data_IF_882419752672
#
_entry.id   IF_882419752672
#
_cell.length_a   1.000
_cell.length_b   1.000
_cell.length_c   1.000
_cell.angle_alpha   90.00
_cell.angle_beta   90.00
_cell.angle_gamma   90.00
#
_symmetry.space_group_name_H-M   'P 1'
#
loop_
_entity.id
_entity.type
_entity.pdbx_description
1 polymer ?
#
# COMPACT_ATOMS: atom_id res chain seq x y z
N UNK A 1 -13.71 5.24 -17.07
CA UNK A 1 -12.37 5.64 -16.77
C UNK A 1 -11.44 4.87 -17.11
N UNK A 2 -10.79 5.57 -18.11
CA UNK A 2 -9.25 4.13 -18.85
C UNK A 2 -8.37 4.23 -17.15
N UNK A 3 -8.05 3.23 -17.37
CA UNK A 3 -6.52 2.85 -16.36
C UNK A 3 -5.24 4.03 -16.76
N UNK A 4 -5.65 4.40 -17.96
CA UNK A 4 -4.76 5.98 -18.00
C UNK A 4 -4.86 7.23 -17.35
N UNK A 5 -5.99 7.54 -16.44
CA UNK A 5 -6.46 8.47 -16.07
C UNK A 5 -6.63 8.41 -14.17
N UNK A 6 -6.35 7.01 -14.31
CA UNK A 6 -5.92 6.46 -12.78
C UNK A 6 -4.54 6.81 -12.45
N UNK A 7 -3.81 6.61 -13.51
CA UNK A 7 -1.92 6.60 -13.62
C UNK A 7 -1.72 7.95 -13.07
N UNK A 8 -2.61 9.13 -14.14
CA UNK A 8 -2.09 10.23 -14.26
C UNK A 8 -2.41 11.62 -12.76
N UNK A 9 -3.73 10.61 -12.17
CA UNK A 9 -3.72 11.16 -10.94
C UNK A 9 -2.47 10.94 -10.04
N UNK A 10 -1.38 10.03 -9.86
CA UNK A 10 -0.78 9.49 -8.60
C UNK A 10 0.59 10.38 -9.18
N UNK A 11 1.12 10.73 -10.64
CA UNK A 11 1.98 11.07 -11.11
C UNK A 11 2.04 12.82 -11.20
N UNK A 12 1.19 13.50 -11.12
CA UNK A 12 0.67 15.10 -10.78
C UNK A 12 1.23 14.93 -9.55
N UNK A 13 0.26 13.85 -8.10
CA UNK A 13 0.78 14.58 -7.09
C UNK A 13 2.15 14.02 -6.37
N UNK A 14 2.99 13.10 -7.15
CA UNK A 14 4.28 13.07 -7.09
C UNK A 14 4.85 14.12 -7.36
N UNK A 15 4.80 14.56 -8.72
CA UNK A 15 5.98 15.51 -9.08
C UNK A 15 5.54 16.79 -8.51
N UNK A 16 4.33 17.12 -7.96
CA UNK A 16 4.04 18.31 -7.31
C UNK A 16 4.46 18.21 -6.03
N UNK A 17 5.05 17.39 -5.23
CA UNK A 17 5.51 16.94 -4.10
C UNK A 17 7.08 16.78 -4.39
N UNK A 18 7.58 16.22 -5.11
CA UNK A 18 9.34 16.61 -5.44
C UNK A 18 9.63 17.97 -5.86
N UNK A 19 8.96 19.32 -5.85
CA UNK A 19 8.98 20.04 -6.50
C UNK A 19 8.97 20.39 -5.03
N UNK A 20 7.77 20.72 -4.02
CA UNK A 20 8.07 21.03 -3.16
C UNK A 20 8.83 21.18 -1.72
N UNK A 21 9.36 19.36 -2.44
CA UNK A 21 10.09 19.14 -1.30
C UNK A 21 11.66 20.05 -0.89
N UNK A 22 12.01 19.87 -2.50
CA UNK A 22 13.44 20.68 -2.69
C UNK A 22 12.98 22.53 -2.18
N UNK A 23 11.80 23.14 -1.88
CA UNK A 23 11.41 24.13 -1.53
C UNK A 23 11.79 24.03 -0.49
N UNK A 24 11.15 23.14 0.81
CA UNK A 24 10.51 23.31 1.52
C UNK A 24 12.02 23.04 2.46
N UNK A 25 12.74 21.97 1.86
CA UNK A 25 14.30 21.87 2.60
C UNK A 25 15.00 23.46 2.67
N UNK A 26 14.50 24.31 2.05
CA UNK A 26 15.27 25.79 2.43
C UNK A 26 14.31 26.07 3.63
N UNK A 27 13.36 25.94 4.03
CA UNK A 27 12.26 27.03 4.97
C UNK A 27 11.92 25.91 6.02
N UNK A 28 12.30 25.83 7.23
CA UNK A 28 12.01 25.30 8.67
C UNK A 28 11.43 26.55 8.96
N UNK A 29 10.14 26.81 9.83
CA UNK A 29 9.53 27.26 10.48
C UNK A 29 8.13 26.59 11.41
N UNK A 30 8.32 26.94 12.80
CA UNK A 30 7.55 26.51 13.89
C UNK A 30 5.88 26.80 13.25
N UNK A 31 5.10 25.84 13.91
CA UNK A 31 3.47 26.02 14.29
C UNK A 31 3.48 24.85 15.06
N UNK A 32 2.89 25.75 16.48
CA UNK A 32 2.28 25.41 17.78
C UNK A 32 0.89 24.70 17.68
N UNK A 33 0.78 23.48 18.24
CA UNK A 33 -1.04 22.93 18.51
C UNK A 33 -1.18 22.92 19.63
N UNK A 34 -2.83 23.10 19.50
CA UNK A 34 -3.81 23.63 20.07
C UNK A 34 -4.43 21.61 21.18
N UNK A 35 -4.43 21.61 22.33
CA UNK A 35 -5.15 20.52 23.00
C UNK A 35 -6.48 20.27 22.55
N UNK A 36 -7.20 19.43 22.62
CA UNK A 36 -8.39 19.25 22.02
C UNK A 36 -9.05 18.99 23.88
N UNK A 37 -10.53 19.61 23.46
CA UNK A 37 -11.15 20.08 25.05
C UNK A 37 -12.76 18.15 24.74
N UNK A 38 -12.91 17.85 25.89
CA UNK A 38 -14.05 16.93 25.80
C UNK A 38 -15.30 17.03 25.71
N UNK A 39 -16.25 16.89 24.93
CA UNK A 39 -17.70 16.42 25.43
C UNK A 39 -18.16 15.12 25.04
N UNK A 40 -18.65 14.20 25.93
CA UNK A 40 -19.73 13.32 26.31
C UNK A 40 -20.55 12.51 25.29
N UNK A 41 -20.55 11.34 24.94
CA UNK A 41 -21.75 9.85 25.19
C UNK A 41 -23.00 10.45 25.16
N UNK A 42 -24.03 9.29 24.31
CA UNK A 42 -25.40 8.34 24.51
C UNK A 42 -25.24 7.35 23.61
N UNK A 43 -25.71 6.51 24.91
CA UNK A 43 -26.11 4.98 24.23
C UNK A 43 -27.02 4.85 23.68
N UNK A 44 -27.14 3.41 22.81
CA UNK A 44 -28.35 2.78 21.95
C UNK A 44 -27.77 1.24 21.88
N UNK A 45 -28.37 0.49 22.49
CA UNK A 45 -28.47 -0.85 22.49
C UNK A 45 -29.71 -0.95 21.89
N UNK A 46 -30.01 -2.03 20.92
CA UNK A 46 -30.74 -2.79 20.08
C UNK A 46 -31.00 -4.02 19.06
N UNK A 47 -30.49 -5.01 19.39
CA UNK A 47 -30.98 -6.06 18.42
C UNK A 47 -31.34 -5.97 17.06
N UNK A 48 -30.73 -7.46 16.35
CA UNK A 48 -30.81 -8.17 14.73
C UNK A 48 -32.27 -8.34 14.82
N UNK A 49 -32.39 -8.35 13.06
CA UNK A 49 -32.38 -9.65 12.60
C UNK A 49 -32.46 -9.55 11.21
N UNK A 50 -31.49 -10.44 10.24
CA UNK A 50 -31.56 -11.15 9.05
C UNK A 50 -31.84 -9.85 8.00
N UNK A 51 -30.80 -9.52 7.31
CA UNK A 51 -30.38 -9.40 5.58
C UNK A 51 -28.88 -9.39 5.43
N UNK A 52 -28.61 -10.48 5.38
CA UNK A 52 -26.86 -10.70 5.42
C UNK A 52 -26.55 -9.95 3.27
N UNK A 53 -25.79 -8.66 3.83
CA UNK A 53 -24.83 -8.21 2.65
C UNK A 53 -24.04 -9.09 2.11
N UNK A 54 -24.41 -9.65 1.12
CA UNK A 54 -23.21 -10.36 0.19
C UNK A 54 -22.02 -10.66 1.07
N UNK A 55 -21.37 -11.29 1.58
CA UNK A 55 -19.81 -11.48 2.04
C UNK A 55 -19.13 -11.75 0.37
N UNK A 56 -18.96 -11.16 0.17
CA UNK A 56 -17.59 -11.85 -0.89
C UNK A 56 -16.71 -12.25 -0.62
N UNK A 57 -17.17 -13.62 -0.65
CA UNK A 57 -16.26 -15.28 -0.08
C UNK A 57 -15.16 -15.35 -1.23
N UNK A 58 -14.09 -14.46 -0.87
CA UNK A 58 -12.68 -14.80 -1.82
C UNK A 58 -11.73 -15.68 -0.59
N UNK A 59 -12.09 -16.72 -1.27
CA UNK A 59 -11.18 -17.57 -0.66
C UNK A 59 -9.58 -17.22 -1.32
N UNK A 60 -8.95 -17.34 0.32
CA UNK A 60 -7.50 -16.83 0.19
C UNK A 60 -6.72 -17.61 -1.12
N UNK A 61 -5.87 -17.01 -2.02
CA UNK A 61 -5.76 -17.51 -3.37
C UNK A 61 -4.43 -18.63 -2.82
N UNK A 62 -4.52 -19.58 -3.78
CA UNK A 62 -3.62 -20.90 -3.34
C UNK A 62 -2.06 -20.39 -3.06
N UNK A 63 -1.62 -19.46 -4.15
CA UNK A 63 -0.29 -18.47 -4.48
C UNK A 63 0.10 -18.24 -3.16
N UNK A 64 -1.14 -17.62 -2.25
CA UNK A 64 -0.77 -17.28 -0.91
C UNK A 64 -0.33 -17.79 0.14
N UNK A 65 -1.89 -19.17 -0.01
CA UNK A 65 -1.37 -19.87 0.74
C UNK A 65 0.11 -20.94 0.98
N UNK A 66 0.64 -21.41 -0.42
CA UNK A 66 2.19 -21.49 -0.43
C UNK A 66 2.34 -20.68 -0.19
N UNK A 67 2.85 -18.98 -0.05
CA UNK A 67 3.91 -18.30 0.48
C UNK A 67 3.85 -18.06 1.91
N UNK A 68 2.55 -17.89 2.64
CA UNK A 68 2.19 -18.13 3.94
C UNK A 68 2.73 -19.33 4.79
N UNK A 69 2.34 -20.45 4.38
CA UNK A 69 2.87 -22.05 4.88
C UNK A 69 4.67 -21.51 4.90
N UNK A 70 5.47 -21.12 3.91
CA UNK A 70 6.72 -21.02 3.59
C UNK A 70 7.30 -19.82 4.99
N UNK A 71 6.34 -19.05 5.26
CA UNK A 71 7.02 -17.75 6.23
C UNK A 71 6.52 -18.98 7.85
N UNK A 72 5.20 -19.72 7.80
CA UNK A 72 4.46 -19.98 8.85
C UNK A 72 3.45 -19.04 9.08
N UNK A 73 2.81 -18.37 8.19
CA UNK A 73 2.20 -17.41 8.56
C UNK A 73 0.66 -17.61 8.36
N UNK A 74 0.64 -16.18 9.13
CA UNK A 74 -1.38 -16.18 9.72
C UNK A 74 -2.15 -14.79 9.16
N UNK A 75 -3.08 -14.39 9.02
CA UNK A 75 -3.96 -13.83 9.13
C UNK A 75 -3.78 -12.91 7.90
N UNK A 76 -4.21 -13.42 6.69
CA UNK A 76 -4.29 -12.76 5.59
C UNK A 76 -5.39 -11.84 5.31
N UNK A 77 -4.91 -10.44 4.99
CA UNK A 77 -5.39 -9.33 4.67
C UNK A 77 -5.39 -9.04 3.17
N UNK A 78 -6.47 -8.94 2.08
CA UNK A 78 -6.23 -8.19 1.07
C UNK A 78 -6.53 -6.91 1.51
N UNK A 79 -5.29 -5.98 0.73
CA UNK A 79 -4.93 -4.74 0.92
C UNK A 79 -5.83 -4.06 -0.46
N UNK A 80 -4.83 -4.02 -1.43
CA UNK A 80 -5.29 -3.55 -2.35
C UNK A 80 -5.56 -4.54 -3.36
N UNK A 81 -6.76 -4.64 -4.24
CA UNK A 81 -7.17 -5.91 -5.77
C UNK A 81 -6.54 -5.38 -6.42
N UNK A 82 -6.87 -4.33 -6.77
CA UNK A 82 -6.53 -3.57 -8.13
C UNK A 82 -5.22 -2.29 -7.92
N UNK A 83 -4.15 -2.52 -8.38
CA UNK A 83 -2.64 -2.04 -8.16
C UNK A 83 -2.21 -1.81 -9.42
N UNK A 84 -2.48 -0.32 -10.22
CA UNK A 84 -2.06 -0.66 -11.27
C UNK A 84 -0.53 -0.17 -11.30
N UNK A 85 0.99 -0.18 -11.73
CA UNK A 85 1.64 -0.32 -11.82
C UNK A 85 2.39 0.88 -12.53
N UNK A 86 2.43 2.03 -12.32
CA UNK A 86 2.98 3.54 -12.92
C UNK A 86 4.46 3.50 -13.04
N UNK A 87 4.86 4.61 -14.04
CA UNK A 87 6.25 4.51 -14.20
C UNK A 87 7.22 5.01 -13.06
N UNK A 88 6.85 5.76 -12.28
CA UNK A 88 7.38 5.94 -11.12
C UNK A 88 7.48 5.07 -9.94
N UNK A 89 6.48 3.48 -10.15
CA UNK A 89 6.90 2.70 -9.07
C UNK A 89 7.96 1.55 -9.48
N UNK A 90 8.23 1.65 -11.24
CA UNK A 90 9.30 1.03 -11.26
C UNK A 90 10.46 1.91 -11.73
N UNK A 91 10.60 3.29 -11.66
CA UNK A 91 11.89 3.92 -11.76
C UNK A 91 12.93 3.79 -10.46
N UNK A 92 13.91 3.50 -10.91
CA UNK A 92 15.10 3.06 -9.63
C UNK A 92 15.45 4.54 -8.63
N UNK A 93 14.97 5.36 -9.21
CA UNK A 93 15.44 6.95 -8.66
C UNK A 93 14.45 7.28 -7.61
N UNK A 94 12.49 6.70 -8.33
CA UNK A 94 11.77 6.92 -7.13
C UNK A 94 11.72 5.74 -6.19
N UNK A 95 12.22 4.49 -6.79
CA UNK A 95 12.30 3.26 -5.96
C UNK A 95 11.30 3.30 -4.63
N UNK A 96 9.96 3.60 -4.95
CA UNK A 96 8.79 3.25 -3.89
C UNK A 96 7.51 2.66 -4.73
N UNK A 97 6.60 1.69 -3.89
CA UNK A 97 5.61 1.43 -4.43
C UNK A 97 4.11 2.71 -3.14
N UNK A 98 3.34 3.12 -3.83
CA UNK A 98 2.74 3.62 -3.25
C UNK A 98 1.33 3.47 -2.96
N UNK A 99 0.38 2.96 -1.81
CA UNK A 99 -0.97 2.52 -1.63
C UNK A 99 -1.73 3.70 -0.55
N UNK A 100 -2.53 4.16 -1.67
CA UNK A 100 -3.25 4.97 -1.19
C UNK A 100 -4.30 4.68 -0.14
N UNK A 101 -4.73 5.11 0.98
CA UNK A 101 -5.66 4.45 2.16
C UNK A 101 -7.09 5.16 1.58
N UNK A 102 -7.33 5.63 0.67
CA UNK A 102 -9.00 5.46 -0.30
C UNK A 102 -9.02 3.81 -0.97
N UNK A 103 -8.46 3.42 -0.80
CA UNK A 103 -7.98 2.29 -2.04
C UNK A 103 -7.98 1.01 -1.24
N UNK A 104 -7.89 1.30 0.29
CA UNK A 104 -7.75 0.02 0.77
C UNK A 104 -8.79 -1.02 0.85
N UNK A 105 -8.98 -2.00 0.51
CA UNK A 105 -9.94 -2.84 0.86
C UNK A 105 -9.78 -3.11 2.81
N UNK A 106 -8.86 -3.02 3.07
CA UNK A 106 -8.69 -3.30 4.54
C UNK A 106 -7.89 -2.32 5.37
N UNK A 107 -8.41 -1.88 6.09
CA UNK A 107 -7.16 -0.48 7.30
C UNK A 107 -6.98 -0.89 8.41
N UNK A 108 -7.32 -2.69 9.13
CA UNK A 108 -6.74 -2.76 10.02
C UNK A 108 -5.54 -4.03 10.15
N UNK A 109 -4.35 -3.75 8.84
CA UNK A 109 -3.64 -4.69 8.79
C UNK A 109 -2.14 -4.06 9.51
N UNK A 110 -2.75 -3.19 10.33
CA UNK A 110 -1.12 -2.48 11.25
C UNK A 110 -1.67 -2.72 12.61
N UNK A 111 -1.13 -3.22 13.48
CA UNK A 111 -1.50 -3.01 14.81
C UNK A 111 -1.55 -1.61 15.26
N UNK A 112 -1.51 -1.53 16.71
CA UNK A 112 -1.57 -0.41 17.31
C UNK A 112 -0.20 0.28 17.57
N UNK A 113 0.25 -0.66 17.71
CA UNK A 113 2.01 -0.44 18.34
C UNK A 113 2.36 0.10 16.43
N UNK A 114 2.58 -0.90 15.38
CA UNK A 114 2.74 -0.45 13.99
C UNK A 114 2.24 1.27 13.62
N UNK A 115 0.88 1.70 14.05
CA UNK A 115 0.41 2.37 13.96
C UNK A 115 0.67 3.71 14.18
N UNK A 116 1.18 3.45 15.58
CA UNK A 116 1.69 4.41 16.77
C UNK A 116 2.94 4.74 15.85
N UNK A 117 4.17 3.34 16.02
CA UNK A 117 5.54 3.74 15.20
C UNK A 117 5.02 4.85 13.79
N UNK A 118 4.82 4.62 12.65
CA UNK A 118 4.57 4.87 11.53
C UNK A 118 3.85 6.98 11.34
N UNK A 119 2.82 6.96 12.89
CA UNK A 119 2.69 8.10 13.11
C UNK A 119 3.54 9.06 13.64
N UNK A 120 4.23 8.60 15.04
CA UNK A 120 5.82 9.25 15.13
C UNK A 120 6.55 9.42 14.19
N UNK A 121 7.03 8.49 12.93
CA UNK A 121 7.92 8.84 12.01
C UNK A 121 7.40 9.59 11.43
N UNK A 122 6.47 9.83 10.90
CA UNK A 122 5.69 10.88 10.56
C UNK A 122 6.01 12.08 11.02
N UNK A 123 5.30 12.07 12.38
CA UNK A 123 5.18 13.58 13.20
C UNK A 123 6.68 14.36 13.51
N UNK A 124 7.33 13.53 13.92
CA UNK A 124 8.95 13.73 13.81
C UNK A 124 9.11 13.53 12.61
N UNK A 125 9.06 13.68 11.68
CA UNK A 125 9.49 14.28 10.24
C UNK A 125 10.79 13.23 9.89
N UNK A 126 10.64 11.89 10.65
CA UNK A 126 11.83 11.04 10.80
C UNK A 126 11.92 10.00 9.46
N UNK A 127 12.75 9.68 9.35
CA UNK A 127 13.08 8.79 7.76
C UNK A 127 13.53 7.11 7.78
N UNK A 128 12.90 6.95 9.16
CA UNK A 128 13.49 5.12 9.61
C UNK A 128 12.57 4.08 8.73
N UNK A 129 11.06 4.63 9.18
CA UNK A 129 9.74 3.52 8.44
C UNK A 129 10.07 2.56 8.96
N UNK A 130 9.08 2.11 9.24
CA UNK A 130 8.78 0.23 9.51
C UNK A 130 9.46 -0.57 8.72
N UNK A 131 10.16 -1.53 9.20
CA UNK A 131 11.04 -2.41 8.43
C UNK A 131 10.33 -3.70 8.57
N UNK A 132 9.74 -4.23 6.95
CA UNK A 132 8.92 -5.38 6.95
C UNK A 132 9.18 -6.34 6.14
N UNK A 133 8.47 -6.93 5.67
CA UNK A 133 8.96 -8.66 4.60
C UNK A 133 8.12 -8.00 3.87
N UNK A 134 8.64 -8.50 2.47
CA UNK A 134 7.79 -8.05 0.99
C UNK A 134 8.31 -9.61 0.35
N UNK A 135 6.90 -10.71 -0.06
CA UNK A 135 7.35 -11.42 -0.76
C UNK A 135 7.06 -11.48 -2.31
N UNK A 136 7.74 -11.52 -3.23
CA UNK A 136 7.72 -11.40 -5.10
C UNK A 136 6.94 -12.45 -5.44
N UNK A 137 6.27 -12.04 -6.51
CA UNK A 137 5.52 -13.42 -7.54
C UNK A 137 6.68 -14.38 -7.77
N UNK A 138 7.88 -14.23 -7.79
CA UNK A 138 8.76 -15.65 -7.43
C UNK A 138 9.13 -15.86 -5.97
N UNK A 139 8.26 -15.80 -5.27
CA UNK A 139 8.28 -16.12 -3.80
C UNK A 139 9.95 -15.47 -3.12
N UNK A 140 10.34 -15.04 -3.79
CA UNK A 140 11.63 -14.34 -2.91
C UNK A 140 11.46 -13.30 -1.96
N UNK A 141 11.87 -13.74 -0.74
CA UNK A 141 12.04 -11.97 0.49
C UNK A 141 12.78 -11.03 0.22
N UNK A 142 11.78 -9.81 0.20
CA UNK A 142 12.84 -8.97 0.40
C UNK A 142 12.75 -8.00 1.60
N UNK A 143 13.61 -7.53 2.18
CA UNK A 143 13.35 -6.58 2.98
C UNK A 143 13.11 -5.26 2.42
N UNK A 144 11.73 -4.62 3.14
CA UNK A 144 11.50 -2.96 2.60
C UNK A 144 11.42 -2.35 3.90
N UNK A 145 10.37 -0.72 3.74
CA UNK A 145 10.10 -0.51 4.57
C UNK A 145 9.12 0.68 4.46
N UNK A 146 8.14 0.30 5.23
CA UNK A 146 6.56 0.92 5.25
C UNK A 146 6.97 1.76 5.89
N UNK A 147 6.27 3.15 5.51
CA UNK A 147 6.38 4.79 5.65
C UNK A 147 4.99 5.11 5.40
N UNK A 148 4.04 6.21 6.33
CA UNK A 148 3.27 6.37 6.39
C UNK A 148 3.81 7.80 5.41
N UNK A 149 2.60 8.42 4.77
CA UNK A 149 2.70 9.47 3.92
C UNK A 149 1.56 10.23 3.86
N UNK A 150 1.68 11.82 3.57
CA UNK A 150 0.17 12.65 3.39
C UNK A 150 0.92 14.04 2.21
N UNK A 151 0.63 13.49 1.18
CA UNK A 151 0.51 14.12 -0.25
C UNK A 151 -0.54 14.98 -0.01
N UNK A 152 -0.52 16.82 -0.07
CA UNK A 152 -2.03 17.17 -0.47
C UNK A 152 -2.98 16.57 0.08
N UNK A 153 -3.32 16.45 1.14
CA UNK A 153 -4.36 16.13 1.56
C UNK A 153 -4.70 14.74 1.69
N UNK A 154 -4.00 13.35 0.63
CA UNK A 154 -4.45 12.52 0.77
C UNK A 154 -2.77 11.68 1.35
N UNK A 155 -3.91 10.67 2.08
CA UNK A 155 -2.74 9.88 3.55
C UNK A 155 -2.44 8.61 1.95
N UNK A 156 -1.29 8.46 1.95
CA UNK A 156 -0.47 6.89 1.51
C UNK A 156 0.12 6.21 2.40
N UNK A 157 0.38 4.90 2.28
CA UNK A 157 1.42 4.03 2.73
C UNK A 157 2.54 3.76 1.85
N UNK A 158 3.72 3.88 1.72
CA UNK A 158 4.64 3.80 0.97
C UNK A 158 5.83 2.72 1.53
N UNK A 159 5.86 1.55 0.31
CA UNK A 159 6.95 0.41 0.36
C UNK A 159 8.13 1.20 -0.33
N UNK A 160 9.12 1.52 0.41
CA UNK A 160 10.17 2.18 -0.33
C UNK A 160 11.74 1.11 0.73
N UNK A 161 13.22 2.02 -0.11
CA UNK A 161 13.95 1.26 0.54
C UNK A 161 14.35 -0.75 0.87
N UNK A 162 14.10 -0.78 -0.53
CA UNK A 162 14.84 -2.35 -0.82
C UNK A 162 13.43 -2.45 -1.93
N UNK A 163 12.23 -1.60 -2.42
CA UNK A 163 11.71 -1.85 -3.21
C UNK A 163 12.58 -1.90 -4.76
N UNK A 164 13.66 -0.86 -5.23
CA UNK A 164 14.49 -1.41 -6.00
C UNK A 164 15.13 -2.67 -6.09
N UNK A 165 15.16 -3.43 -4.96
CA UNK A 165 15.75 -4.85 -5.21
C UNK A 165 14.41 -5.92 -6.25
N UNK A 166 13.56 -5.51 -5.44
CA UNK A 166 12.05 -6.10 -6.11
C UNK A 166 11.64 -6.09 -7.31
N UNK A 167 12.21 -5.07 -7.67
CA UNK A 167 11.50 -4.75 -9.53
C UNK A 167 12.95 -4.84 -10.19
N UNK A 168 14.29 -4.92 -9.89
CA UNK A 168 15.26 -5.38 -10.65
C UNK A 168 15.49 -6.67 -10.92
N UNK A 169 14.65 -7.63 -10.69
CA UNK A 169 14.06 -8.95 -11.09
C UNK A 169 13.04 -8.59 -12.40
N UNK A 170 12.92 -7.09 -12.80
CA UNK A 170 12.26 -7.23 -14.07
C UNK A 170 10.88 -8.13 -14.09
N UNK A 171 10.66 -8.18 -13.22
CA UNK A 171 9.09 -9.37 -12.99
C UNK A 171 7.81 -8.25 -13.52
N UNK A 172 7.82 -7.04 -12.90
CA UNK A 172 7.09 -6.04 -13.56
C UNK A 172 7.30 -4.90 -14.84
N UNK A 173 6.19 -4.44 -15.49
CA UNK A 173 5.96 -3.62 -16.23
C UNK A 173 5.19 -2.33 -15.97
N UNK A 174 5.14 -1.28 -16.74
CA UNK A 174 4.43 0.01 -16.69
C UNK A 174 2.94 -0.75 -17.14
N UNK A 175 1.62 -0.35 -16.30
CA UNK A 175 0.41 -0.48 -16.50
C UNK A 175 -0.16 -2.11 -16.20
N UNK A 176 1.34 -2.90 -15.33
CA UNK A 176 0.85 -3.86 -15.30
C UNK A 176 -0.36 -3.83 -13.86
N UNK A 177 -1.19 -5.03 -13.85
CA UNK A 177 -2.11 -5.12 -12.30
C UNK A 177 -1.58 -6.09 -11.40
N UNK A 178 -1.55 -5.79 -10.31
CA UNK A 178 -0.62 -6.42 -8.99
C UNK A 178 -2.44 -6.58 -7.91
N UNK A 179 -2.10 -7.45 -7.38
CA UNK A 179 -3.16 -8.25 -5.86
C UNK A 179 -1.60 -7.13 -5.24
N UNK A 180 -1.73 -6.39 -3.89
CA UNK A 180 -1.31 -6.68 -2.43
C UNK A 180 -1.92 -6.87 -1.13
N UNK A 181 -1.76 -7.97 -0.85
CA UNK A 181 -1.90 -8.72 0.66
C UNK A 181 -0.68 -8.53 1.18
N UNK A 182 -1.55 -8.30 2.82
CA UNK A 182 -0.57 -8.64 3.65
C UNK A 182 -1.04 -9.49 4.96
N UNK A 183 0.24 -10.01 5.35
CA UNK A 183 0.17 -11.26 6.36
C UNK A 183 1.04 -11.04 7.67
N UNK A 184 0.83 -11.70 8.64
CA UNK A 184 2.15 -11.93 10.01
C UNK A 184 2.61 -13.52 9.54
N UNK A 185 4.03 -13.11 9.73
CA UNK A 185 5.05 -14.44 9.33
C UNK A 185 4.68 -15.43 10.86
N UNK A 186 4.95 -16.30 10.94
CA UNK A 186 5.00 -17.19 12.59
C UNK A 186 5.67 -16.43 13.63
N UNK A 187 6.30 -15.47 13.47
CA UNK A 187 6.78 -14.21 14.77
C UNK A 187 5.71 -13.12 15.22
N UNK A 188 4.79 -12.61 14.35
CA UNK A 188 3.98 -11.95 14.83
C UNK A 188 4.44 -10.60 13.47
N UNK A 189 5.16 -10.65 12.93
CA UNK A 189 5.66 -9.86 11.84
C UNK A 189 5.00 -9.49 10.81
N UNK A 190 4.90 -8.31 10.70
CA UNK A 190 4.42 -7.41 8.90
C UNK A 190 5.22 -7.74 7.72
N UNK A 191 4.27 -8.66 7.02
CA UNK A 191 4.47 -9.19 5.81
C UNK A 191 3.52 -8.88 5.21
N UNK A 192 4.31 -8.39 3.17
CA UNK A 192 3.52 -7.78 2.14
C UNK A 192 3.80 -9.41 1.34
N UNK A 193 2.55 -9.72 0.17
CA UNK A 193 2.97 -10.26 -0.25
C UNK A 193 2.27 -9.55 -1.77
N UNK A 194 2.77 -10.17 -3.24
CA UNK A 194 2.50 -9.38 -4.44
C UNK A 194 1.96 -10.29 -5.14
N UNK A 195 1.06 -10.15 -5.99
CA UNK A 195 0.59 -11.40 -6.89
C UNK A 195 1.42 -11.46 -7.95
N UNK A 196 1.66 -12.43 -9.36
CA UNK A 196 1.82 -11.94 -10.66
C UNK A 196 0.88 -10.63 -11.24
N UNK A 197 1.94 -10.08 -11.92
CA UNK A 197 1.50 -9.25 -12.69
C UNK A 197 0.38 -9.57 -13.63
N UNK A 198 -0.72 -9.19 -14.09
CA UNK A 198 -1.72 -9.11 -15.16
C UNK A 198 -1.54 -8.03 -15.69
N UNK A 199 -1.72 -8.62 -17.06
CA UNK A 199 -1.21 -7.52 -18.23
C UNK A 199 -2.75 -7.25 -18.71
N UNK A 200 -3.18 -5.82 -19.16
CA UNK A 200 -4.08 -5.70 -19.54
C UNK A 200 -4.19 -5.66 -20.94
N UNK A 201 -4.88 -6.72 -21.95
CA UNK A 201 -4.41 -7.10 -22.82
C UNK A 201 -4.99 -6.08 -24.15
N UNK A 202 -4.16 -5.51 -24.81
CA UNK A 202 -4.88 -5.22 -26.26
C UNK A 202 -5.55 -6.08 -26.81
N UNK A 203 -6.63 -6.43 -27.24
CA UNK A 203 -7.23 -6.77 -27.72
C UNK A 203 -6.66 -6.62 -29.52
N UNK A 204 -5.69 -7.36 -30.10
CA UNK A 204 -5.89 -7.42 -31.23
C UNK A 204 -6.22 -7.98 -32.03
N UNK A 205 -7.11 -6.69 -32.30
CA UNK A 205 -8.50 -6.95 -33.81
C UNK A 205 -7.43 -7.09 -34.83
N UNK A 206 -6.77 -8.59 -35.21
CA UNK A 206 -6.96 -9.04 -36.58
C UNK A 206 -8.14 -8.50 -37.91
N UNK A 207 -6.74 -7.80 -38.61
CA UNK A 207 -8.29 -7.59 -39.52
C UNK A 207 -8.10 -8.75 -40.22
N UNK A 208 -9.75 -9.28 -40.85
CA UNK A 208 -9.82 -10.60 -41.13
C UNK A 208 -8.98 -9.65 -42.81
N UNK A 209 -9.09 -10.64 -43.74
CA UNK A 209 -8.37 -10.23 -45.22
C UNK A 209 -9.65 -9.68 -45.98
#
# INVERSE_FOLDING_TARGET
MEAYDICKFWKLDMLEEFSQIVLKGKKKIILDIPSPSQQNKSDIVSLCPADSPETCNSSIPDWLVKVMRKENGYDPKLIIKRRVLCTTDLRKNQGCLSMHLSKLEKSDFLTEDETRFLDEDFLKAKRDGLKVFLVDPESDKHVVYLKKWNGNTVWKYVLSHGWNNVIDKKIFKVNDVIEIWSFRDGSGKLCFALSSPTRCGRSSSGHSS
#
